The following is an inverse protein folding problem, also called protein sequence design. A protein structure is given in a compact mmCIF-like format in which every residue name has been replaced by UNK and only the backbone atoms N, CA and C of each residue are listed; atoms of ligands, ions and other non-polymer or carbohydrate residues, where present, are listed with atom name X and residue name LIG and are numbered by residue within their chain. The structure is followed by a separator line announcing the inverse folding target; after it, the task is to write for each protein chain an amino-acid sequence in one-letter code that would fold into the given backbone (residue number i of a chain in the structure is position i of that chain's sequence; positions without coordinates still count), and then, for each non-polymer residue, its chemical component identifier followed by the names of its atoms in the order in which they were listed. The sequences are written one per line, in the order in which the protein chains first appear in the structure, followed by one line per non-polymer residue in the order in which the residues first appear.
data_IF_822933516534
#
_entry.id   IF_822933516534
#
_cell.length_a   1.000
_cell.length_b   1.000
_cell.length_c   1.000
_cell.angle_alpha   90.00
_cell.angle_beta   90.00
_cell.angle_gamma   90.00
#
_symmetry.space_group_name_H-M   'P 1'
#
loop_
_entity.id
_entity.type
_entity.pdbx_description
1 polymer ?
#
# COMPACT_ATOMS: atom_id res chain seq x y z
N UNK A 1 14.35 29.07 3.41
CA UNK A 1 13.74 28.61 4.39
C UNK A 1 12.65 27.36 4.65
N UNK A 2 11.71 29.25 5.39
CA UNK A 2 9.95 28.81 5.18
C UNK A 2 9.61 28.15 3.70
N UNK A 3 9.83 28.31 2.62
CA UNK A 3 9.15 27.60 1.51
C UNK A 3 9.25 26.07 1.31
N UNK A 4 10.98 25.87 1.97
CA UNK A 4 11.34 24.04 1.71
C UNK A 4 10.42 23.32 2.95
N UNK A 5 9.94 24.21 4.22
CA UNK A 5 8.71 23.81 4.99
C UNK A 5 7.50 23.39 4.22
N UNK A 6 7.25 24.43 3.70
CA UNK A 6 5.85 24.50 3.20
C UNK A 6 6.02 23.57 1.82
N UNK A 7 6.72 23.15 0.96
CA UNK A 7 7.09 22.08 0.01
C UNK A 7 7.07 20.86 0.83
N UNK A 8 8.03 20.75 2.03
CA UNK A 8 8.03 19.55 2.65
C UNK A 8 6.50 19.29 3.24
N UNK A 9 5.50 19.85 3.83
CA UNK A 9 3.90 19.46 3.79
C UNK A 9 3.61 19.21 3.07
N UNK A 10 3.13 19.68 2.04
CA UNK A 10 2.38 19.76 0.85
C UNK A 10 2.90 18.31 0.03
N UNK A 11 4.01 18.02 0.10
CA UNK A 11 4.65 16.11 -0.38
C UNK A 11 3.95 15.29 0.31
N UNK A 12 4.14 16.00 2.13
CA UNK A 12 3.90 14.72 2.70
C UNK A 12 2.37 14.34 3.03
N UNK A 13 1.42 15.32 2.82
CA UNK A 13 -0.01 15.53 2.46
C UNK A 13 -0.45 14.65 1.28
N UNK A 14 0.17 14.95 0.21
CA UNK A 14 0.09 14.18 -1.07
C UNK A 14 0.42 12.69 -0.88
N UNK A 15 1.50 12.31 -0.55
CA UNK A 15 1.81 10.87 0.14
C UNK A 15 0.89 9.99 1.32
N UNK A 16 -0.09 10.75 2.49
CA UNK A 16 -0.79 10.53 3.32
C UNK A 16 -2.15 10.10 2.26
N UNK A 17 -2.47 10.98 1.05
CA UNK A 17 -3.47 10.86 0.48
C UNK A 17 -3.23 9.73 -0.59
N UNK A 18 -2.03 9.33 -0.60
CA UNK A 18 -1.95 8.34 -1.30
C UNK A 18 -1.67 6.90 -0.73
N UNK A 19 -1.25 6.98 0.31
CA UNK A 19 -1.24 5.85 1.51
C UNK A 19 -2.89 5.35 2.15
N UNK A 20 -3.12 6.55 1.94
CA UNK A 20 -4.86 6.35 2.45
C UNK A 20 -5.45 5.54 1.33
N UNK A 21 -5.31 5.96 -0.13
CA UNK A 21 -5.83 5.46 -0.99
C UNK A 21 -5.39 3.92 -1.13
N UNK A 22 -3.74 3.57 -0.89
CA UNK A 22 -3.53 2.16 -0.48
C UNK A 22 -4.30 1.32 0.31
N UNK A 23 -4.59 1.89 1.74
CA UNK A 23 -5.45 1.30 3.04
C UNK A 23 -7.01 1.06 2.31
N UNK A 24 -7.62 2.09 1.27
CA UNK A 24 -8.91 1.59 0.79
C UNK A 24 -8.53 0.34 -0.31
N UNK A 25 -7.88 0.41 -0.72
CA UNK A 25 -7.73 -0.93 -1.82
C UNK A 25 -7.15 -2.40 -1.26
N UNK A 26 -6.34 -2.23 -0.09
CA UNK A 26 -6.54 -3.24 0.98
C UNK A 26 -7.79 -3.97 1.55
N UNK A 27 -8.47 -2.98 1.89
CA UNK A 27 -9.92 -3.33 2.78
C UNK A 27 -10.94 -3.83 1.34
N UNK A 28 -10.92 -3.66 0.32
CA UNK A 28 -11.58 -3.96 -0.72
C UNK A 28 -10.96 -5.41 -1.48
N UNK A 29 -9.54 -5.58 -1.13
CA UNK A 29 -9.15 -6.76 -1.37
C UNK A 29 -9.43 -8.02 -1.10
N UNK A 30 -10.24 -7.91 0.64
CA UNK A 30 -10.38 -8.91 1.00
C UNK A 30 -11.86 -9.34 0.44
N UNK A 31 -12.85 -8.56 -0.13
CA UNK A 31 -14.03 -9.21 -0.89
C UNK A 31 -13.71 -9.36 -2.02
N UNK A 32 -12.71 -9.22 -2.78
CA UNK A 32 -12.47 -9.51 -4.36
C UNK A 32 -11.83 -11.00 -3.89
N UNK A 33 -10.51 -10.99 -2.62
CA UNK A 33 -10.53 -12.50 -2.27
C UNK A 33 -11.48 -13.42 -2.80
N UNK A 34 -12.27 -12.65 -1.63
CA UNK A 34 -13.47 -13.70 -1.17
C UNK A 34 -14.54 -14.24 -2.09
N UNK A 35 -14.41 -13.45 -3.45
CA UNK A 35 -15.38 -13.47 -4.70
C UNK A 35 -14.91 -14.87 -5.61
N UNK A 36 -13.38 -14.68 -5.24
CA UNK A 36 -12.63 -15.62 -6.29
C UNK A 36 -12.92 -15.15 -7.49
N UNK A 37 -12.93 -13.98 -8.28
CA UNK A 37 -12.85 -13.68 -9.54
C UNK A 37 -11.66 -12.97 -9.68
N UNK A 38 -11.14 -13.72 -11.13
CA UNK A 38 -9.99 -13.05 -11.10
C UNK A 38 -9.78 -11.99 -11.90
N UNK A 39 -10.82 -11.47 -12.64
CA UNK A 39 -10.78 -10.46 -13.38
C UNK A 39 -10.73 -8.98 -12.34
N UNK A 40 -11.50 -9.29 -11.48
CA UNK A 40 -11.80 -8.32 -10.20
C UNK A 40 -10.58 -8.31 -9.58
N UNK A 41 -9.66 -9.43 -8.85
CA UNK A 41 -8.48 -8.91 -8.91
C UNK A 41 -7.32 -8.53 -9.76
N UNK A 42 -7.43 -8.76 -10.92
CA UNK A 42 -6.05 -8.35 -11.70
C UNK A 42 -6.69 -6.77 -11.75
N UNK A 43 -7.94 -6.33 -11.81
CA UNK A 43 -8.01 -5.06 -12.08
C UNK A 43 -7.42 -4.22 -10.28
N UNK A 44 -7.90 -4.44 -9.36
CA UNK A 44 -7.32 -4.72 -7.91
C UNK A 44 -5.89 -4.51 -7.95
N UNK A 45 -4.81 -5.28 -8.39
CA UNK A 45 -3.33 -5.24 -8.71
C UNK A 45 -3.26 -4.40 -9.56
N UNK A 46 -3.36 -4.43 -10.32
CA UNK A 46 -3.40 -2.76 -11.43
C UNK A 46 -3.19 -0.99 -10.75
N UNK A 47 -4.52 -1.33 -9.86
CA UNK A 47 -4.62 0.02 -9.34
C UNK A 47 -3.86 -0.25 -8.11
N UNK A 48 -3.69 -1.26 -7.58
CA UNK A 48 -2.18 -1.07 -6.24
C UNK A 48 -1.06 -0.49 -6.77
N UNK A 49 -0.72 -1.25 -8.18
CA UNK A 49 0.53 -1.02 -8.95
C UNK A 49 0.90 0.17 -8.99
N UNK A 50 0.00 1.45 -9.46
CA UNK A 50 -0.22 2.64 -9.79
C UNK A 50 -0.12 3.32 -8.54
N UNK A 51 -0.68 3.46 -7.62
CA UNK A 51 -0.63 3.93 -5.93
C UNK A 51 0.59 3.69 -5.88
N UNK A 52 0.91 2.36 -5.97
CA UNK A 52 2.71 2.26 -5.39
C UNK A 52 3.83 2.74 -5.79
N UNK A 53 3.74 2.62 -7.43
CA UNK A 53 4.67 3.34 -8.03
C UNK A 53 4.67 4.92 -7.61
N UNK A 54 3.51 5.47 -7.59
CA UNK A 54 2.87 7.28 -7.75
C UNK A 54 3.92 7.65 -6.10
N UNK A 55 3.68 6.50 -4.80
CA UNK A 55 3.96 6.90 -3.34
C UNK A 55 5.45 6.61 -3.56
N UNK A 56 6.71 5.80 -4.49
CA UNK A 56 8.10 5.98 -4.21
C UNK A 56 8.51 7.11 -5.56
N UNK A 57 7.48 7.78 -5.82
CA UNK A 57 7.94 9.15 -6.88
C UNK A 57 7.72 10.12 -5.34
N UNK A 58 6.85 10.11 -4.63
CA UNK A 58 6.67 11.07 -3.56
C UNK A 58 7.52 10.50 -2.41
N UNK A 59 7.82 10.09 -2.20
CA UNK A 59 8.96 9.45 -0.94
C UNK A 59 10.27 9.71 -1.72
N UNK A 60 10.73 9.41 -2.84
CA UNK A 60 12.04 10.43 -3.38
C UNK A 60 12.11 11.61 -3.26
N UNK A 61 11.04 12.41 -3.57
CA UNK A 61 11.04 14.03 -3.70
C UNK A 61 10.86 14.75 -2.05
N UNK A 62 9.89 14.01 -1.02
CA UNK A 62 10.45 13.73 0.30
C UNK A 62 11.90 14.11 0.76
N UNK A 63 12.45 12.56 0.28
CA UNK A 63 13.77 12.68 0.76
C UNK A 63 14.70 13.70 0.10
N UNK A 64 14.54 14.47 -0.97
CA UNK A 64 15.28 15.21 -1.49
C UNK A 64 15.42 17.07 -0.87
N UNK A 65 13.87 16.54 -0.24
CA UNK A 65 13.27 18.61 0.51
C UNK A 65 14.32 17.90 1.98
N UNK A 66 14.20 16.98 2.21
CA UNK A 66 14.70 16.69 3.49
C UNK A 66 16.17 16.87 3.58
N UNK A 67 16.61 16.49 2.56
CA UNK A 67 18.32 16.55 2.12
C UNK A 67 18.75 18.46 2.19
N UNK A 68 17.78 18.51 1.36
CA UNK A 68 18.00 20.37 1.32
C UNK A 68 17.94 21.29 2.76
N UNK A 69 16.88 20.79 3.55
CA UNK A 69 16.75 21.01 4.70
C UNK A 69 17.55 20.73 5.96
N UNK A 70 18.64 19.76 5.21
CA UNK A 70 19.97 19.30 6.02
C UNK A 70 19.44 17.96 7.59
N UNK A 71 18.46 17.50 7.30
CA UNK A 71 17.93 16.11 7.46
C UNK A 71 17.83 15.05 6.98
N UNK A 72 19.09 14.68 6.82
CA UNK A 72 18.95 12.93 6.43
C UNK A 72 19.05 12.10 7.59
N UNK A 73 18.30 11.25 6.98
CA UNK A 73 18.03 9.94 8.30
C UNK A 73 17.67 10.27 9.03
N UNK A 74 16.22 11.47 9.05
CA UNK A 74 15.47 11.60 10.39
C UNK A 74 14.44 11.17 10.00
N UNK A 75 13.23 11.00 10.70
CA UNK A 75 12.22 10.88 10.90
C UNK A 75 11.31 12.38 10.68
N UNK A 76 10.23 11.92 10.24
CA UNK A 76 9.22 13.67 10.14
C UNK A 76 8.48 14.21 12.01
N UNK A 77 8.83 12.74 12.42
CA UNK A 77 8.56 13.45 14.30
C UNK A 77 9.72 13.54 14.60
N UNK A 78 11.14 13.74 13.90
CA UNK A 78 12.64 14.51 14.92
C UNK A 78 12.73 15.63 13.72
N UNK A 79 12.44 15.60 12.30
CA UNK A 79 12.38 17.34 11.81
C UNK A 79 11.20 18.30 12.39
N UNK A 80 9.96 17.75 12.82
CA UNK A 80 9.22 18.49 13.89
C UNK A 80 10.00 19.15 15.09
N UNK A 81 10.58 18.52 15.40
CA UNK A 81 11.13 19.15 17.02
C UNK A 81 12.41 20.34 16.60
N UNK A 82 12.96 20.29 15.51
CA UNK A 82 14.07 20.77 14.76
C UNK A 82 13.58 21.85 14.13
N UNK A 83 12.04 22.00 12.99
CA UNK A 83 11.43 23.11 12.36
C UNK A 83 11.23 23.92 13.19
N UNK A 84 10.71 25.45 12.37
CA UNK A 84 10.50 26.52 13.10
C UNK A 84 9.19 26.48 13.46
N UNK A 85 8.97 26.97 14.78
CA UNK A 85 7.72 26.83 15.83
C UNK A 85 6.44 26.40 14.99
N UNK A 86 6.11 27.76 13.93
CA UNK A 86 5.06 27.22 13.09
C UNK A 86 4.66 26.02 12.16
N UNK A 87 6.01 25.45 12.00
CA UNK A 87 5.82 24.25 11.31
C UNK A 87 5.77 22.82 12.23
N UNK A 88 6.35 23.13 13.56
CA UNK A 88 6.25 21.95 14.30
C UNK A 88 4.91 21.22 14.75
N UNK A 89 3.85 22.05 14.94
CA UNK A 89 2.58 21.07 14.77
C UNK A 89 2.23 20.50 13.88
N UNK A 90 2.33 21.43 12.64
CA UNK A 90 1.83 20.53 11.61
C UNK A 90 2.39 18.88 10.86
N UNK A 91 3.89 19.11 11.50
CA UNK A 91 4.52 18.22 11.18
C UNK A 91 4.77 16.69 11.99
N UNK A 92 4.29 17.64 13.19
CA UNK A 92 4.30 16.08 14.41
C UNK A 92 2.90 15.50 14.31
N UNK A 93 1.37 16.72 13.85
CA UNK A 93 0.53 15.63 13.64
C UNK A 93 0.28 14.66 12.35
N UNK A 94 1.14 15.07 11.30
CA UNK A 94 0.91 14.34 10.63
C UNK A 94 1.97 13.05 10.74
N UNK A 95 2.78 13.01 11.48
CA UNK A 95 3.84 11.66 11.54
C UNK A 95 3.30 10.92 12.44
N UNK A 96 2.29 11.35 13.43
CA UNK A 96 1.39 10.95 14.05
C UNK A 96 0.12 9.53 13.19
N UNK A 97 -0.14 10.44 12.43
CA UNK A 97 -1.39 10.27 11.43
C UNK A 97 -0.41 8.65 10.46
N UNK A 98 0.42 9.36 10.07
CA UNK A 98 1.10 8.49 9.17
C UNK A 98 1.67 7.32 9.99
N UNK A 99 1.97 7.81 11.21
CA UNK A 99 2.07 6.17 12.20
C UNK A 99 0.96 4.70 12.09
N UNK A 100 -0.45 5.70 12.18
CA UNK A 100 -1.28 5.38 12.61
C UNK A 100 -2.36 4.44 11.34
N UNK A 101 -1.90 5.30 10.25
CA UNK A 101 -1.80 4.84 8.69
C UNK A 101 -1.63 3.75 8.01
N UNK A 102 -0.15 3.53 8.80
CA UNK A 102 1.17 2.58 8.17
C UNK A 102 0.97 1.27 9.50
N UNK A 103 0.42 1.61 10.30
CA UNK A 103 -0.17 0.38 11.02
C UNK A 103 -1.05 -0.14 10.42
N UNK A 104 -2.62 0.35 10.31
CA UNK A 104 -3.46 0.11 9.69
C UNK A 104 -3.25 -0.81 8.43
N UNK A 105 -2.53 -0.19 7.49
CA UNK A 105 -2.02 -0.88 6.39
C UNK A 105 -1.29 -2.07 6.64
N UNK A 106 -0.21 -2.17 7.07
CA UNK A 106 0.35 -3.47 7.89
C UNK A 106 -0.78 -4.28 8.25
N UNK A 107 -1.32 -4.36 8.95
CA UNK A 107 -2.92 -5.24 9.81
C UNK A 107 -3.82 -5.59 8.42
N UNK A 108 -4.03 -4.49 7.50
CA UNK A 108 -4.66 -5.30 6.41
C UNK A 108 -4.16 -6.15 5.12
N UNK A 109 -2.61 -5.70 4.83
CA UNK A 109 -1.86 -6.47 4.26
C UNK A 109 -1.32 -7.64 5.14
N UNK A 110 -1.34 -8.06 6.27
CA UNK A 110 -1.01 -9.79 6.85
C UNK A 110 -2.40 -9.76 6.79
N UNK A 111 -3.39 -9.52 7.19
CA UNK A 111 -5.39 -9.92 6.95
C UNK A 111 -5.46 -10.76 5.22
N UNK A 112 -5.14 -10.01 4.44
CA UNK A 112 -5.41 -10.52 3.20
C UNK A 112 -4.63 -11.58 2.99
N UNK A 113 -2.78 -11.18 3.23
CA UNK A 113 -2.06 -12.53 2.89
C UNK A 113 -2.66 -13.65 3.59
N UNK A 114 -3.05 -14.13 4.73
CA UNK A 114 -3.76 -15.01 5.42
C UNK A 114 -5.18 -15.34 4.54
N UNK A 115 -5.53 -14.52 4.62
CA UNK A 115 -7.03 -14.77 3.61
C UNK A 115 -6.80 -15.51 2.26
N UNK A 116 -5.33 -15.00 1.20
CA UNK A 116 -5.31 -15.55 0.37
C UNK A 116 -4.60 -17.28 0.65
N UNK A 117 -3.80 -17.14 1.28
CA UNK A 117 -3.13 -18.53 1.69
C UNK A 117 -4.43 -19.40 1.82
N UNK A 118 -5.49 -19.14 2.74
CA UNK A 118 -6.52 -20.13 3.28
C UNK A 118 -7.11 -20.28 2.00
N UNK A 119 -7.47 -19.69 0.75
CA UNK A 119 -8.12 -19.37 -0.53
C UNK A 119 -7.26 -20.75 -1.20
N UNK A 120 -6.23 -20.21 -1.37
CA UNK A 120 -4.84 -21.33 -1.48
C UNK A 120 -5.42 -22.57 -1.73
N UNK A 121 -5.52 -22.86 -0.01
CA UNK A 121 -5.61 -24.36 0.37
C UNK A 121 -6.38 -24.66 0.12
N UNK A 122 -7.56 -24.10 -0.06
CA UNK A 122 -9.18 -24.72 -0.25
C UNK A 122 -9.13 -25.29 -1.26
N UNK A 123 -8.69 -24.25 -2.12
CA UNK A 123 -8.65 -24.42 -3.98
C UNK A 123 -7.73 -25.74 -4.58
N UNK A 124 -6.59 -25.62 -3.47
CA UNK A 124 -5.40 -26.66 -3.85
C UNK A 124 -6.10 -28.03 -3.29
N UNK A 125 -6.90 -28.25 -2.21
CA UNK A 125 -7.74 -29.43 -1.54
C UNK A 125 -8.60 -30.46 -2.22
N UNK A 126 -9.23 -29.08 -2.79
CA UNK A 126 -10.67 -29.25 -3.62
C UNK A 126 -10.47 -30.01 -5.17
N UNK A 127 -8.98 -29.56 -5.66
CA UNK A 127 -8.45 -30.07 -7.05
C UNK A 127 -7.96 -31.48 -6.40
N UNK A 128 -7.13 -31.44 -5.29
CA UNK A 128 -6.53 -33.24 -4.69
C UNK A 128 -7.79 -33.97 -5.05
N UNK A 129 -8.83 -33.59 -4.04
CA UNK A 129 -10.12 -34.65 -4.37
C UNK A 129 -10.69 -34.77 -5.70
N UNK A 130 -10.98 -34.03 -6.12
CA UNK A 130 -11.42 -34.30 -7.65
C UNK A 130 -10.67 -35.11 -8.83
N UNK A 131 -8.81 -34.83 -8.52
CA UNK A 131 -8.02 -35.64 -9.09
C UNK A 131 -8.17 -36.91 -8.75
N UNK A 132 -8.24 -37.20 -7.15
CA UNK A 132 -8.88 -38.64 -7.14
C UNK A 132 -9.56 -39.50 -7.71
N UNK A 133 -10.68 -38.86 -8.48
CA UNK A 133 -11.82 -39.42 -9.53
C UNK A 133 -11.48 -39.83 -10.80
N UNK A 134 -9.99 -39.36 -11.09
CA UNK A 134 -9.42 -38.78 -12.15
C UNK A 134 -10.75 -37.99 -13.09
N UNK A 135 -11.12 -37.07 -12.41
CA UNK A 135 -11.86 -35.61 -13.06
C UNK A 135 -10.54 -35.12 -13.42
N UNK A 136 -10.23 -35.08 -14.69
CA UNK A 136 -9.31 -34.32 -15.20
C UNK A 136 -9.75 -33.00 -15.74
N UNK A 137 -9.46 -31.62 -15.01
CA UNK A 137 -10.24 -30.20 -15.69
C UNK A 137 -10.17 -29.99 -17.06
N UNK A 138 -11.05 -29.84 -17.98
CA UNK A 138 -10.61 -29.47 -19.26
C UNK A 138 -9.68 -28.33 -19.44
N UNK A 139 -8.32 -29.27 -19.46
CA UNK A 139 -7.45 -27.86 -20.45
C UNK A 139 -8.27 -26.88 -21.34
N UNK A 140 -8.52 -25.46 -20.99
CA UNK A 140 -8.92 -24.51 -21.68
C UNK A 140 -7.13 -24.34 -22.58
N UNK A 141 -7.14 -25.05 -23.13
CA UNK A 141 -5.99 -24.59 -24.28
C UNK A 141 -6.19 -23.07 -24.63
N UNK A 142 -5.66 -22.26 -24.18
CA UNK A 142 -5.44 -20.70 -24.68
C UNK A 142 -4.98 -21.04 -25.74
N UNK A 143 -5.20 -21.36 -26.76
CA UNK A 143 -4.34 -20.61 -28.75
C UNK A 143 -4.88 -19.17 -28.12
N UNK A 144 -3.93 -18.84 -28.42
CA UNK A 144 -3.28 -17.18 -28.49
C UNK A 144 -2.59 -17.24 -30.08
N UNK A 145 -3.48 -16.51 -30.84
CA UNK A 145 -3.13 -16.55 -32.43
C UNK A 145 -2.94 -15.17 -32.55
#
# INVERSE_FOLDING_TARGET
MTQSYEDLLTILEKEFSLCTRLMELLQKEKDVVASLDPDALEFLLREKEVITTSIKVCDESRERILEDLGFRSMTIYEVSKRAETVYQEPLASLAARFTSLICSITELNRFNSILIEKSLYYIKTSYNFLSTFEVSAPQKISVEA
#
